data_IF_930441765395
#
_entry.id   IF_930441765395
#
_cell.length_a   1.000
_cell.length_b   1.000
_cell.length_c   1.000
_cell.angle_alpha   90.00
_cell.angle_beta   90.00
_cell.angle_gamma   90.00
#
_symmetry.space_group_name_H-M   'P 1'
#
loop_
_entity.id
_entity.type
_entity.pdbx_description
1 polymer ?
#
# COMPACT_ATOMS: atom_id res chain seq x y z
N UNK A 1 -18.95 -22.94 -29.56
CA UNK A 1 -18.42 -21.67 -28.67
C UNK A 1 -17.17 -21.94 -28.70
N UNK A 2 -16.15 -21.84 -29.17
CA UNK A 2 -14.54 -22.01 -29.56
C UNK A 2 -14.13 -21.46 -28.48
N UNK A 3 -13.52 -22.33 -27.58
CA UNK A 3 -13.05 -21.64 -26.65
C UNK A 3 -11.79 -21.36 -26.54
N UNK A 4 -11.64 -20.00 -26.16
CA UNK A 4 -10.55 -18.91 -25.93
C UNK A 4 -9.40 -19.81 -25.42
N UNK A 5 -8.60 -19.64 -26.03
CA UNK A 5 -7.29 -20.84 -25.37
C UNK A 5 -6.30 -18.97 -24.84
N UNK A 6 -6.22 -19.19 -23.22
CA UNK A 6 -5.24 -18.27 -22.79
C UNK A 6 -4.01 -17.53 -23.12
N UNK A 7 -3.09 -19.03 -24.03
CA UNK A 7 -2.16 -18.55 -24.58
C UNK A 7 -2.63 -17.39 -25.98
N UNK A 8 -3.25 -17.04 -26.34
CA UNK A 8 -3.47 -15.96 -27.59
C UNK A 8 -3.70 -14.52 -27.29
N UNK A 9 -4.23 -14.40 -25.60
CA UNK A 9 -3.92 -12.84 -25.38
C UNK A 9 -2.68 -12.50 -25.58
N UNK A 10 -2.72 -11.00 -26.00
CA UNK A 10 -1.88 -10.51 -26.48
C UNK A 10 -1.51 -9.18 -24.91
N UNK A 11 -0.17 -9.37 -24.28
CA UNK A 11 0.11 -8.50 -22.93
C UNK A 11 0.81 -7.24 -23.90
N UNK A 12 0.53 -6.16 -23.51
CA UNK A 12 0.58 -5.12 -23.96
C UNK A 12 0.50 -3.78 -23.08
N UNK A 13 0.72 -2.96 -23.37
CA UNK A 13 0.27 -0.96 -22.64
C UNK A 13 -0.70 -0.75 -23.40
N UNK A 14 -1.91 0.44 -22.66
CA UNK A 14 -2.62 0.57 -23.16
C UNK A 14 -2.20 1.78 -24.24
N UNK A 15 -2.82 1.89 -25.08
CA UNK A 15 -3.15 2.80 -26.77
C UNK A 15 -3.59 3.95 -26.74
N UNK A 16 -4.00 4.77 -26.98
CA UNK A 16 -4.51 6.08 -26.97
C UNK A 16 -5.86 5.44 -27.90
N UNK A 17 -6.17 4.59 -28.37
CA UNK A 17 -7.46 3.78 -28.79
C UNK A 17 -8.16 2.96 -27.88
N UNK A 18 -7.29 2.24 -26.72
CA UNK A 18 -7.95 1.83 -25.88
C UNK A 18 -8.88 2.51 -24.88
N UNK A 19 -8.63 3.61 -25.30
CA UNK A 19 -8.97 4.76 -23.78
C UNK A 19 -11.01 4.36 -23.61
N UNK A 20 -11.70 4.34 -24.84
CA UNK A 20 -13.26 4.43 -24.92
C UNK A 20 -13.08 2.85 -24.04
N UNK A 21 -12.50 1.90 -24.49
CA UNK A 21 -12.74 -0.07 -24.27
C UNK A 21 -12.33 -0.04 -23.09
N UNK A 22 -11.27 0.47 -22.70
CA UNK A 22 -10.91 0.50 -21.01
C UNK A 22 -11.57 1.21 -20.36
N UNK A 23 -12.21 2.48 -20.28
CA UNK A 23 -12.92 3.26 -19.86
C UNK A 23 -14.57 1.97 -19.90
N UNK A 24 -15.00 1.64 -20.59
CA UNK A 24 -15.58 0.89 -21.21
C UNK A 24 -15.89 -0.55 -20.07
N UNK A 25 -14.70 -0.95 -20.18
CA UNK A 25 -14.26 -2.16 -18.75
C UNK A 25 -14.42 -1.98 -17.33
N UNK A 26 -14.06 -0.47 -17.19
CA UNK A 26 -13.76 0.23 -15.77
C UNK A 26 -15.50 0.24 -15.30
N UNK A 27 -16.26 0.70 -16.30
CA UNK A 27 -17.61 0.83 -15.74
C UNK A 27 -18.60 -0.10 -16.06
N UNK A 28 -17.66 -1.44 -16.61
CA UNK A 28 -18.65 -2.62 -16.65
C UNK A 28 -18.55 -3.56 -15.27
N UNK A 29 -16.91 -3.02 -14.62
CA UNK A 29 -16.64 -3.93 -13.44
C UNK A 29 -16.75 -2.99 -12.04
N UNK A 30 -16.30 -1.69 -11.89
CA UNK A 30 -16.55 -0.76 -11.08
C UNK A 30 -18.10 -0.12 -11.38
N UNK A 31 -19.24 -0.91 -11.05
CA UNK A 31 -20.46 -0.54 -11.43
C UNK A 31 -20.75 0.57 -9.98
N UNK A 32 -20.44 0.21 -9.27
CA UNK A 32 -20.84 1.51 -7.94
C UNK A 32 -20.10 2.69 -8.01
N UNK A 33 -18.97 2.84 -9.19
CA UNK A 33 -18.15 4.46 -9.55
C UNK A 33 -19.22 5.48 -9.81
N UNK A 34 -19.71 6.37 -9.51
CA UNK A 34 -20.50 7.64 -10.42
C UNK A 34 -19.88 8.27 -11.21
N UNK A 35 -20.97 8.40 -12.42
CA UNK A 35 -20.08 8.36 -13.34
C UNK A 35 -18.54 10.01 -13.49
N UNK A 36 -19.39 10.93 -12.59
CA UNK A 36 -18.88 12.11 -12.14
C UNK A 36 -17.03 11.70 -11.94
N UNK A 37 -17.23 10.84 -10.86
CA UNK A 37 -15.37 10.13 -10.67
C UNK A 37 -15.08 9.50 -11.31
N UNK A 38 -15.91 8.34 -12.17
CA UNK A 38 -15.24 7.99 -13.89
C UNK A 38 -14.55 9.54 -14.57
N UNK A 39 -15.30 10.34 -15.39
CA UNK A 39 -15.18 10.66 -15.67
C UNK A 39 -13.55 11.75 -15.35
N UNK A 40 -13.79 11.95 -13.71
CA UNK A 40 -12.43 12.55 -13.42
C UNK A 40 -11.68 11.25 -13.24
N UNK A 41 -11.36 10.25 -12.94
CA UNK A 41 -10.32 8.95 -13.36
C UNK A 41 -9.72 9.18 -14.31
N UNK A 42 -10.49 8.77 -15.86
CA UNK A 42 -9.65 8.94 -16.90
C UNK A 42 -9.35 10.25 -17.65
N UNK A 43 -9.50 11.53 -17.17
CA UNK A 43 -9.32 12.08 -17.25
C UNK A 43 -7.87 13.07 -16.41
N UNK A 44 -7.99 12.83 -15.12
CA UNK A 44 -6.91 13.47 -14.39
C UNK A 44 -5.96 11.94 -14.03
N UNK A 45 -6.20 10.97 -13.44
CA UNK A 45 -5.27 10.04 -13.18
C UNK A 45 -5.07 8.74 -13.92
N UNK A 46 -5.61 8.18 -15.44
CA UNK A 46 -5.61 7.57 -15.87
C UNK A 46 -4.37 7.84 -16.78
N UNK A 47 -4.64 9.20 -17.03
CA UNK A 47 -3.06 9.81 -17.86
C UNK A 47 -1.55 9.64 -17.59
N UNK A 48 -1.83 9.59 -16.20
CA UNK A 48 -0.44 9.75 -15.44
C UNK A 48 0.21 8.30 -14.90
N UNK A 49 -0.96 7.14 -15.10
CA UNK A 49 -0.55 5.96 -14.91
C UNK A 49 -0.21 5.04 -15.64
N UNK A 50 0.61 3.94 -15.23
CA UNK A 50 1.62 3.18 -16.17
C UNK A 50 0.29 1.71 -16.34
N UNK A 51 -0.05 2.11 -17.47
CA UNK A 51 -1.10 0.52 -17.56
C UNK A 51 -0.49 -0.18 -18.35
N UNK A 52 -1.06 -1.98 -18.01
CA UNK A 52 -1.17 -2.81 -18.56
C UNK A 52 -2.72 -3.18 -19.26
N UNK A 53 -2.64 -3.92 -20.35
CA UNK A 53 -3.38 -4.62 -20.97
C UNK A 53 -3.59 -6.33 -21.70
N UNK A 54 -4.57 -6.57 -21.37
CA UNK A 54 -4.50 -7.92 -22.21
C UNK A 54 -5.60 -7.66 -23.34
N UNK A 55 -5.40 -8.37 -24.53
CA UNK A 55 -6.16 -8.15 -25.43
C UNK A 55 -6.26 -9.79 -26.25
N UNK A 56 -7.82 -9.91 -26.77
CA UNK A 56 -8.13 -10.70 -27.08
C UNK A 56 -8.50 -10.05 -28.80
N UNK A 57 -7.62 -10.40 -29.68
CA UNK A 57 -7.46 -9.70 -31.22
C UNK A 57 -7.33 -8.46 -30.46
N UNK A 58 -7.82 -6.95 -30.91
CA UNK A 58 -7.84 -5.86 -30.70
C UNK A 58 -8.63 -5.32 -29.93
N UNK A 59 -9.25 -6.34 -28.99
CA UNK A 59 -10.34 -6.31 -28.04
C UNK A 59 -9.62 -6.14 -26.43
N UNK A 60 -9.48 -5.05 -25.93
CA UNK A 60 -9.13 -5.38 -24.64
C UNK A 60 -10.30 -5.86 -23.32
N UNK A 61 -9.68 -6.52 -23.10
CA UNK A 61 -10.32 -8.25 -22.08
C UNK A 61 -10.12 -8.02 -20.62
N UNK A 62 -8.92 -7.48 -20.47
CA UNK A 62 -8.69 -7.46 -18.90
C UNK A 62 -7.61 -5.75 -18.75
N UNK A 63 -7.26 -5.14 -18.14
CA UNK A 63 -6.40 -3.72 -17.67
C UNK A 63 -5.64 -3.99 -16.52
N UNK A 64 -4.85 -3.21 -15.81
CA UNK A 64 -4.46 -2.75 -14.64
C UNK A 64 -3.65 -1.77 -14.75
N UNK A 65 -3.77 -1.27 -13.54
CA UNK A 65 -2.71 0.09 -13.79
C UNK A 65 -1.84 0.72 -12.49
N UNK A 66 -0.67 1.12 -12.55
CA UNK A 66 0.13 1.02 -11.58
C UNK A 66 0.01 3.16 -11.44
N UNK A 67 -0.64 3.54 -10.35
CA UNK A 67 -0.26 4.59 -9.72
C UNK A 67 0.98 5.23 -9.35
N UNK A 68 1.65 6.04 -9.74
CA UNK A 68 3.06 6.38 -9.15
C UNK A 68 2.78 7.23 -7.82
N UNK A 69 2.84 7.35 -6.74
CA UNK A 69 2.72 8.36 -5.17
C UNK A 69 4.22 8.53 -5.01
N UNK A 70 4.40 9.55 -4.54
CA UNK A 70 5.43 9.86 -4.02
C UNK A 70 5.76 9.39 -2.49
N UNK A 71 6.05 8.26 -1.68
CA UNK A 71 6.03 8.54 -0.58
C UNK A 71 6.81 8.12 0.17
N UNK A 72 6.99 8.86 1.39
CA UNK A 72 7.68 9.64 2.56
C UNK A 72 8.40 7.83 3.15
N UNK A 73 9.02 7.74 3.18
CA UNK A 73 9.94 6.76 4.37
C UNK A 73 11.26 7.07 5.48
N UNK A 74 10.72 6.76 6.74
CA UNK A 74 11.65 7.26 7.47
C UNK A 74 12.89 7.10 7.40
N UNK A 75 13.45 7.68 7.85
CA UNK A 75 14.80 7.30 7.71
C UNK A 75 16.23 7.87 8.53
N UNK A 76 16.16 7.03 9.54
CA UNK A 76 16.89 7.88 11.62
C UNK A 76 16.07 9.30 11.42
N UNK A 77 16.34 10.30 11.82
CA UNK A 77 15.40 11.36 11.87
C UNK A 77 14.88 12.01 10.63
N UNK A 78 15.37 11.83 9.87
CA UNK A 78 15.03 11.99 8.12
C UNK A 78 14.14 11.29 7.65
N UNK A 79 13.52 11.86 6.27
CA UNK A 79 12.69 11.26 5.21
C UNK A 79 13.64 10.98 3.99
N UNK A 80 13.63 10.09 3.42
CA UNK A 80 13.61 9.55 2.38
C UNK A 80 12.28 9.89 1.29
N UNK A 81 11.89 10.37 0.57
CA UNK A 81 10.96 10.48 -0.87
C UNK A 81 11.38 9.41 -1.88
N UNK A 82 10.75 8.18 -2.17
CA UNK A 82 10.40 7.43 -2.66
C UNK A 82 9.14 7.35 -3.76
N UNK A 83 9.10 7.47 -5.32
CA UNK A 83 8.42 6.69 -5.95
C UNK A 83 8.11 5.45 -6.05
N UNK A 84 6.58 5.35 -5.59
CA UNK A 84 6.51 3.76 -5.16
C UNK A 84 4.73 3.74 -5.79
N UNK A 85 4.39 2.14 -6.54
CA UNK A 85 3.64 2.29 -7.36
C UNK A 85 2.31 1.43 -6.18
N UNK A 86 1.47 2.58 -6.70
CA UNK A 86 -0.08 1.90 -6.00
C UNK A 86 -1.00 0.97 -6.86
N UNK A 87 -1.20 0.00 -7.18
CA UNK A 87 -1.74 -0.89 -8.05
C UNK A 87 -3.52 -0.68 -8.10
N UNK A 88 -4.13 -0.04 -8.85
CA UNK A 88 -5.42 0.50 -9.25
C UNK A 88 -5.90 -0.43 -10.47
N UNK A 89 -7.68 -0.25 -10.64
CA UNK A 89 -8.04 -0.56 -11.91
C UNK A 89 -8.12 -2.31 -12.21
N UNK A 90 -7.72 -2.91 -11.43
CA UNK A 90 -7.90 -4.44 -11.86
C UNK A 90 -8.97 -4.80 -12.39
N UNK A 91 -9.18 -4.80 -13.47
CA UNK A 91 -10.91 -5.38 -14.31
C UNK A 91 -10.56 -6.58 -15.26
N UNK A 92 -11.39 -7.15 -15.22
CA UNK A 92 -11.22 -8.53 -16.54
C UNK A 92 -12.94 -8.71 -16.85
N UNK A 93 -13.06 -8.72 -17.88
CA UNK A 93 -14.18 -8.79 -18.28
C UNK A 93 -14.68 -10.23 -18.19
N UNK A 94 -16.14 -10.61 -17.78
CA UNK A 94 -16.93 -11.41 -17.37
C UNK A 94 -16.62 -12.59 -17.69
N UNK A 95 -16.81 -12.74 -18.90
CA UNK A 95 -16.60 -13.72 -20.41
C UNK A 95 -14.97 -14.31 -20.07
N UNK A 96 -13.99 -13.20 -19.33
CA UNK A 96 -12.71 -13.69 -19.66
C UNK A 96 -12.19 -13.75 -17.99
N UNK A 97 -13.22 -14.10 -16.85
CA UNK A 97 -12.61 -14.38 -15.62
C UNK A 97 -12.16 -15.60 -15.12
N UNK A 98 -11.23 -15.69 -14.34
CA UNK A 98 -10.75 -17.14 -14.14
C UNK A 98 -9.87 -17.88 -15.14
N UNK A 99 -9.56 -17.24 -16.11
CA UNK A 99 -8.24 -17.67 -17.19
C UNK A 99 -6.92 -17.18 -16.90
N UNK A 100 -6.79 -16.62 -15.66
CA UNK A 100 -5.15 -16.17 -15.57
C UNK A 100 -5.25 -14.91 -16.03
N UNK A 101 -5.72 -14.25 -16.33
CA UNK A 101 -5.70 -13.00 -17.26
C UNK A 101 -5.72 -11.83 -16.28
N UNK A 102 -5.69 -11.67 -14.72
CA UNK A 102 -5.40 -11.09 -13.93
C UNK A 102 -4.05 -11.41 -13.46
N UNK A 103 -3.58 -12.94 -13.45
CA UNK A 103 -2.35 -13.70 -13.03
C UNK A 103 -1.00 -13.05 -14.18
N UNK A 104 -1.49 -12.81 -15.07
CA UNK A 104 -0.49 -11.98 -16.14
C UNK A 104 -0.14 -10.95 -16.55
N UNK A 105 -1.03 -9.74 -16.22
CA UNK A 105 -0.89 -8.87 -15.78
C UNK A 105 0.07 -8.58 -14.58
N UNK A 106 -0.34 -8.84 -13.08
CA UNK A 106 -0.24 -8.72 -12.00
C UNK A 106 0.92 -8.91 -11.75
N UNK A 107 1.22 -10.45 -12.31
CA UNK A 107 2.85 -10.98 -12.38
C UNK A 107 3.71 -10.03 -13.47
N UNK A 108 3.50 -9.48 -14.06
CA UNK A 108 4.38 -8.73 -15.40
C UNK A 108 4.64 -7.49 -14.34
N UNK A 109 3.78 -6.49 -14.22
CA UNK A 109 3.41 -5.23 -13.15
C UNK A 109 4.61 -5.78 -12.05
N UNK A 110 4.15 -6.94 -11.40
CA UNK A 110 5.59 -7.00 -10.09
C UNK A 110 7.04 -6.96 -10.54
N UNK A 111 6.96 -7.72 -12.25
CA UNK A 111 8.39 -7.97 -12.69
C UNK A 111 8.88 -6.40 -12.80
N UNK A 112 8.27 -5.75 -13.85
CA UNK A 112 8.76 -4.60 -13.81
C UNK A 112 9.14 -3.68 -12.62
N UNK A 113 8.28 -3.66 -11.41
CA UNK A 113 8.30 -2.88 -10.33
C UNK A 113 10.01 -3.49 -9.89
N UNK A 114 10.06 -4.69 -9.70
CA UNK A 114 11.45 -5.41 -9.16
C UNK A 114 12.22 -5.13 -9.70
N UNK A 115 12.20 -5.04 -11.43
CA UNK A 115 13.50 -4.54 -12.04
C UNK A 115 13.76 -3.19 -12.24
N UNK A 116 13.38 -2.09 -11.19
CA UNK A 116 13.59 -0.92 -10.90
C UNK A 116 13.60 -0.68 -9.02
N UNK A 117 14.04 -2.12 -8.64
CA UNK A 117 14.12 -2.26 -6.97
C UNK A 117 13.52 -1.07 -6.20
N UNK A 118 11.98 -1.56 -6.72
CA UNK A 118 10.69 -1.42 -5.78
C UNK A 118 10.98 -1.74 -4.67
N UNK A 119 10.80 -1.64 -3.23
CA UNK A 119 10.85 -1.90 -1.96
C UNK A 119 9.82 -2.51 -2.10
N UNK A 120 8.37 -1.74 -1.95
CA UNK A 120 7.07 -2.77 -1.98
C UNK A 120 6.13 -2.10 -2.95
N UNK A 121 5.11 -2.80 -3.12
CA UNK A 121 3.82 -1.88 -3.34
C UNK A 121 2.55 -2.19 -2.59
N UNK A 122 1.89 -1.23 -3.09
CA UNK A 122 0.35 -1.61 -2.44
C UNK A 122 -0.85 -0.90 -2.83
N UNK A 123 -1.89 -1.56 -2.60
CA UNK A 123 -3.15 -1.60 -2.53
C UNK A 123 -4.31 -1.83 -1.61
N UNK A 124 -5.48 -0.70 -2.20
CA UNK A 124 -6.51 -1.33 -1.42
C UNK A 124 -7.45 -2.54 -2.09
N UNK A 125 -7.82 -3.63 -1.71
CA UNK A 125 -7.67 -4.76 -2.35
C UNK A 125 -9.95 -4.84 -1.98
N UNK A 126 -10.55 -5.09 -3.37
CA UNK A 126 -11.79 -5.07 -2.87
C UNK A 126 -12.29 -6.29 -2.69
N UNK A 127 -11.53 -7.80 -2.63
CA UNK A 127 -11.58 -8.41 -1.62
C UNK A 127 -9.61 -9.00 -1.42
N UNK A 128 -9.77 -9.11 0.08
CA UNK A 128 -8.06 -9.99 0.12
C UNK A 128 -7.90 -11.01 0.00
N UNK A 129 -8.99 -11.62 -0.28
CA UNK A 129 -8.97 -13.34 -0.73
C UNK A 129 -7.87 -13.57 -2.51
N UNK A 130 -8.06 -12.83 -3.45
CA UNK A 130 -7.31 -12.01 -4.56
C UNK A 130 -6.25 -12.17 -4.45
N UNK A 131 -5.60 -11.32 -3.45
CA UNK A 131 -4.06 -10.82 -3.92
C UNK A 131 -3.41 -11.69 -2.34
N UNK A 132 -3.79 -12.05 -1.82
CA UNK A 132 -3.01 -13.07 -0.69
C UNK A 132 -2.36 -14.03 -1.68
N UNK A 133 -3.03 -15.09 -2.57
CA UNK A 133 -1.73 -15.66 -3.58
C UNK A 133 -0.62 -15.34 -4.10
N UNK A 134 -1.06 -13.35 -4.00
CA UNK A 134 0.66 -13.10 -4.91
C UNK A 134 1.14 -12.36 -3.40
N UNK A 135 1.28 -12.93 -2.36
CA UNK A 135 1.95 -12.78 -1.03
C UNK A 135 1.44 -11.23 -0.61
N UNK A 136 0.38 -10.27 -0.60
CA UNK A 136 -0.06 -9.53 -0.18
C UNK A 136 -0.30 -9.45 0.78
N UNK A 137 -0.12 -8.60 1.86
CA UNK A 137 -0.94 -9.18 3.45
C UNK A 137 -0.95 -6.68 3.83
N UNK A 138 -2.33 -6.97 5.00
CA UNK A 138 -2.91 -6.27 5.08
C UNK A 138 -1.19 -4.98 6.07
N UNK A 139 -1.43 -3.73 6.09
CA UNK A 139 -0.09 -2.66 6.54
C UNK A 139 -0.75 -1.80 6.85
N UNK A 140 -1.95 -1.37 6.82
CA UNK A 140 -2.49 -0.10 7.14
C UNK A 140 -4.10 -0.10 7.65
N UNK A 141 -4.68 -0.38 9.00
CA UNK A 141 -5.91 0.42 8.96
C UNK A 141 -6.62 1.92 9.22
N UNK A 142 -7.76 1.83 8.57
CA UNK A 142 -8.49 2.77 8.60
C UNK A 142 -9.06 3.27 9.71
N UNK A 143 -9.23 4.25 10.71
CA UNK A 143 -9.76 4.49 11.47
C UNK A 143 -11.07 5.01 11.06
N UNK A 144 -12.11 3.97 11.56
CA UNK A 144 -13.65 4.79 11.34
C UNK A 144 -14.29 5.69 12.46
N UNK A 145 -14.82 6.91 11.57
CA UNK A 145 -15.96 7.90 11.99
C UNK A 145 -17.12 7.91 11.63
N UNK A 146 -18.05 8.41 12.83
CA UNK A 146 -19.22 8.58 13.03
C UNK A 146 -19.63 9.92 12.46
N UNK A 147 -20.03 10.09 11.28
CA UNK A 147 -20.69 11.97 11.56
C UNK A 147 -21.92 12.21 12.45
N UNK A 148 -21.11 13.26 13.27
CA UNK A 148 -22.16 14.23 14.52
C UNK A 148 -23.09 14.66 13.60
N UNK A 149 -24.25 14.77 14.56
CA UNK A 149 -25.90 15.59 13.92
C UNK A 149 -25.43 17.43 13.43
N UNK A 150 -24.54 17.42 12.75
CA UNK A 150 -24.37 18.63 12.39
C UNK A 150 -24.40 17.85 10.94
N UNK A 151 -25.49 19.40 10.15
CA UNK A 151 -25.69 19.00 8.78
C UNK A 151 -24.79 19.80 7.81
N UNK A 152 -24.50 19.60 7.16
CA UNK A 152 -23.16 19.99 5.90
C UNK A 152 -24.26 20.94 5.41
N UNK A 153 -24.01 22.57 6.51
CA UNK A 153 -24.82 23.61 5.62
C UNK A 153 -23.77 24.99 4.58
N UNK A 154 -25.03 25.61 3.77
CA UNK A 154 -23.92 26.36 2.91
C UNK A 154 -24.18 26.08 1.37
N UNK A 155 -23.85 26.68 0.53
CA UNK A 155 -23.34 26.28 -1.01
C UNK A 155 -21.89 27.13 -1.58
N UNK A 156 -21.16 26.21 -1.91
CA UNK A 156 -19.98 27.49 -2.64
C UNK A 156 -18.78 27.43 -1.33
N UNK A 157 -18.39 28.52 -1.24
CA UNK A 157 -17.28 29.11 -0.26
C UNK A 157 -17.80 29.50 1.05
N UNK A 158 -18.78 29.05 0.92
CA UNK A 158 -19.78 29.83 2.76
C UNK A 158 -20.59 27.77 2.94
N UNK A 159 -19.97 27.18 2.74
CA UNK A 159 -20.32 25.30 2.82
C UNK A 159 -19.16 25.76 4.13
N UNK A 160 -19.81 25.04 5.29
CA UNK A 160 -19.55 24.51 7.06
C UNK A 160 -19.60 22.93 6.84
N UNK A 161 -19.09 21.88 7.85
CA UNK A 161 -19.44 20.92 8.63
C UNK A 161 -18.98 21.38 9.65
N UNK A 162 -19.79 21.23 10.79
CA UNK A 162 -19.72 21.65 12.36
C UNK A 162 -18.58 22.26 12.93
N UNK A 163 -18.71 23.70 11.94
CA UNK A 163 -17.78 24.93 12.59
C UNK A 163 -16.79 24.70 11.75
N UNK A 164 -16.06 23.77 10.94
CA UNK A 164 -15.15 23.75 9.68
C UNK A 164 -15.40 24.55 8.71
N UNK A 165 -14.46 25.08 8.25
CA UNK A 165 -14.54 25.84 6.63
C UNK A 165 -14.47 24.69 5.78
N UNK A 166 -15.20 24.92 4.28
CA UNK A 166 -14.62 24.73 3.05
C UNK A 166 -13.26 25.01 2.63
N UNK A 167 -12.13 24.60 2.33
CA UNK A 167 -11.04 24.68 1.94
C UNK A 167 -11.21 26.00 0.80
N UNK A 168 -10.43 26.69 1.21
CA UNK A 168 -10.35 27.98 -0.15
C UNK A 168 -8.92 27.40 -1.14
N UNK A 169 -8.36 27.69 -2.53
CA UNK A 169 -7.49 27.94 -2.78
C UNK A 169 -6.11 28.81 -2.25
N UNK A 170 -6.32 29.52 -1.34
CA UNK A 170 -5.64 30.36 -0.93
C UNK A 170 -4.99 29.65 0.55
N UNK A 171 -6.13 28.52 1.32
CA UNK A 171 -5.80 27.73 2.11
C UNK A 171 -4.56 26.33 1.38
N UNK A 172 -4.40 26.27 0.62
CA UNK A 172 -3.78 24.99 -0.05
C UNK A 172 -2.04 25.16 0.69
N UNK A 173 -1.35 26.23 0.80
CA UNK A 173 0.01 26.18 0.62
C UNK A 173 -0.32 25.81 2.88
N UNK A 174 -0.70 26.63 3.50
CA UNK A 174 -0.93 26.49 4.98
C UNK A 174 -1.51 24.88 5.33
N UNK A 175 -2.34 24.46 4.54
CA UNK A 175 -2.95 23.25 4.67
C UNK A 175 -1.90 22.09 4.38
N UNK A 176 -0.66 22.61 3.07
CA UNK A 176 0.66 21.30 2.96
C UNK A 176 1.33 21.59 4.13
N UNK A 177 1.56 22.38 4.72
CA UNK A 177 2.65 22.49 5.78
C UNK A 177 2.18 22.08 6.80
N UNK A 178 0.89 22.57 7.62
CA UNK A 178 0.87 21.43 8.48
C UNK A 178 0.65 20.34 8.45
N UNK A 179 -0.05 19.39 7.08
CA UNK A 179 -0.51 18.47 7.03
C UNK A 179 0.85 17.40 6.76
N UNK A 180 2.20 18.12 6.30
CA UNK A 180 3.46 17.66 6.27
C UNK A 180 4.09 17.32 7.35
N UNK A 181 4.05 18.21 8.02
CA UNK A 181 4.46 18.69 9.46
C UNK A 181 3.86 17.17 10.71
N UNK A 182 2.70 17.50 10.56
CA UNK A 182 1.97 16.63 11.13
C UNK A 182 2.38 15.26 10.92
N UNK A 183 2.24 14.47 9.38
CA UNK A 183 2.65 13.38 9.04
C UNK A 183 3.99 13.04 9.60
N UNK A 184 4.87 13.90 8.94
CA UNK A 184 6.29 13.49 9.43
C UNK A 184 6.70 13.27 11.14
N UNK A 185 5.50 13.70 12.16
CA UNK A 185 5.65 14.10 13.54
C UNK A 185 5.30 12.43 14.06
N UNK A 186 4.44 11.84 13.10
CA UNK A 186 3.81 10.64 14.09
C UNK A 186 3.59 9.28 13.06
N UNK A 187 4.36 9.28 11.61
CA UNK A 187 4.60 8.39 10.79
C UNK A 187 5.96 8.00 10.03
N UNK A 188 5.89 7.07 10.04
CA UNK A 188 6.96 6.04 9.34
C UNK A 188 7.21 6.36 7.93
N UNK A 189 6.27 5.63 7.16
CA UNK A 189 5.57 5.72 6.00
C UNK A 189 4.14 6.31 5.73
N UNK A 190 4.54 7.38 4.36
CA UNK A 190 2.97 8.19 4.05
C UNK A 190 2.65 8.66 3.22
N UNK A 191 2.10 9.05 2.32
CA UNK A 191 1.93 9.83 1.15
C UNK A 191 2.61 11.37 1.52
N UNK A 192 3.65 12.01 0.86
CA UNK A 192 3.90 13.22 0.68
C UNK A 192 2.49 14.00 0.70
N UNK A 193 2.77 15.57 1.58
CA UNK A 193 1.26 15.64 1.91
C UNK A 193 1.97 17.44 1.04
N UNK A 194 2.18 17.27 -0.14
CA UNK A 194 2.48 18.95 -0.75
C UNK A 194 1.07 18.98 -1.73
N UNK A 195 1.38 20.61 -1.97
CA UNK A 195 0.42 21.63 -2.82
C UNK A 195 -0.33 20.31 -4.18
N UNK A 196 0.78 20.11 -5.24
CA UNK A 196 0.16 18.89 -5.72
C UNK A 196 -0.92 17.50 -5.10
N UNK A 197 -0.64 16.99 -4.13
CA UNK A 197 -1.41 16.30 -3.79
C UNK A 197 -2.65 17.00 -2.94
N UNK A 198 -2.69 17.52 -1.99
CA UNK A 198 -4.36 18.16 -2.04
C UNK A 198 -5.23 19.09 -3.00
N UNK A 199 -4.39 19.53 -4.51
CA UNK A 199 -5.37 20.18 -5.77
C UNK A 199 -5.31 19.04 -5.95
N UNK A 200 -5.27 17.81 -6.63
CA UNK A 200 -5.56 16.40 -6.58
C UNK A 200 -6.50 15.40 -5.65
N UNK A 201 -6.64 15.79 -4.80
CA UNK A 201 -7.58 15.62 -3.63
C UNK A 201 -8.49 16.18 -3.59
N UNK A 202 -8.67 17.51 -3.80
CA UNK A 202 -9.93 18.56 -3.94
C UNK A 202 -10.85 18.11 -5.70
N UNK A 203 -10.11 17.72 -6.59
CA UNK A 203 -10.29 17.26 -7.49
C UNK A 203 -11.39 15.96 -7.47
N UNK A 204 -10.56 15.07 -6.64
CA UNK A 204 -11.38 13.81 -6.56
C UNK A 204 -12.41 13.71 -5.53
N UNK A 205 -12.31 14.48 -4.72
CA UNK A 205 -13.43 14.53 -3.83
C UNK A 205 -14.74 15.40 -4.35
N UNK A 206 -14.22 16.91 -5.09
CA UNK A 206 -15.56 17.23 -5.51
C UNK A 206 -15.89 16.47 -6.58
N UNK A 207 -15.70 15.34 -7.54
CA UNK A 207 -16.10 14.20 -8.27
C UNK A 207 -17.00 13.41 -7.59
N UNK A 208 -17.04 13.27 -5.91
CA UNK A 208 -17.33 12.16 -5.39
C UNK A 208 -18.85 13.46 -4.00
N UNK A 209 -19.09 14.54 -5.07
CA UNK A 209 -19.66 16.03 -4.25
C UNK A 209 -19.42 15.93 -2.72
N UNK A 210 -18.23 15.85 -2.16
CA UNK A 210 -17.40 16.30 -1.17
C UNK A 210 -16.19 17.50 -1.12
N UNK A 211 -15.09 17.32 -0.55
CA UNK A 211 -14.30 18.49 -0.39
C UNK A 211 -13.49 18.10 0.51
N UNK A 212 -12.36 19.12 0.76
CA UNK A 212 -11.73 19.09 2.43
C UNK A 212 -12.48 20.39 3.01
N UNK A 213 -12.15 19.87 4.28
CA UNK A 213 -12.54 21.18 5.46
C UNK A 213 -11.75 21.13 6.30
N UNK A 214 -11.35 22.04 6.79
CA UNK A 214 -10.30 22.88 7.81
C UNK A 214 -10.85 23.56 9.10
N UNK A 215 -10.71 23.02 10.15
CA UNK A 215 -10.21 23.39 11.20
C UNK A 215 -8.87 24.61 11.37
N UNK A 216 -9.72 26.03 12.28
CA UNK A 216 -9.14 26.77 12.74
C UNK A 216 -8.73 27.95 11.10
N UNK A 217 -8.12 28.70 11.28
CA UNK A 217 -7.81 29.66 10.28
C UNK A 217 -6.42 29.99 9.51
N UNK A 218 -5.98 30.75 8.42
CA UNK A 218 -5.15 30.37 7.65
C UNK A 218 -3.85 30.22 8.49
N UNK A 219 -3.22 31.45 9.16
CA UNK A 219 -2.28 30.98 10.48
C UNK A 219 -2.12 29.99 11.81
N UNK A 220 -3.12 29.02 11.57
CA UNK A 220 -3.19 28.58 12.59
C UNK A 220 -4.19 27.31 12.41
N UNK A 221 -4.00 26.54 10.88
CA UNK A 221 -5.02 25.00 11.15
C UNK A 221 -4.31 24.04 11.55
N UNK A 222 -5.50 23.90 13.02
CA UNK A 222 -5.37 22.89 13.24
C UNK A 222 -5.85 21.46 13.12
N UNK A 223 -6.48 21.45 12.03
CA UNK A 223 -7.26 19.95 11.73
C UNK A 223 -7.54 20.32 9.80
N UNK A 224 -7.92 19.04 9.44
CA UNK A 224 -8.76 18.91 8.27
C UNK A 224 -9.49 17.38 8.32
N UNK A 225 -10.70 17.48 7.28
CA UNK A 225 -11.21 16.70 7.15
C UNK A 225 -11.25 16.25 5.49
N UNK A 226 -11.33 15.27 5.00
CA UNK A 226 -11.17 14.95 3.62
C UNK A 226 -12.53 13.85 3.64
N UNK A 227 -13.60 14.35 2.83
CA UNK A 227 -15.03 14.13 2.86
C UNK A 227 -15.65 14.03 1.63
N UNK A 228 -16.36 12.74 1.79
CA UNK A 228 -17.05 12.41 -0.09
C UNK A 228 -18.20 12.06 0.56
N UNK A 229 -19.05 12.79 -0.34
CA UNK A 229 -20.87 12.92 -0.19
C UNK A 229 -21.84 12.05 -0.73
N UNK A 230 -20.68 10.89 -1.14
CA UNK A 230 -21.54 9.39 -2.08
C UNK A 230 -22.53 8.59 -0.78
N UNK A 231 -23.87 8.19 -1.20
CA UNK A 231 -24.83 7.75 -0.87
C UNK A 231 -25.13 8.24 0.62
N UNK A 232 -23.97 8.00 1.49
CA UNK A 232 -24.06 7.95 2.86
C UNK A 232 -23.14 9.10 3.64
N UNK A 233 -22.49 9.82 3.02
CA UNK A 233 -21.14 10.58 2.93
C UNK A 233 -20.08 9.65 3.80
N UNK A 234 -18.68 9.89 3.41
CA UNK A 234 -17.86 9.03 4.09
C UNK A 234 -16.90 10.18 4.33
N UNK A 235 -16.30 10.12 5.83
CA UNK A 235 -15.14 10.62 6.06
C UNK A 235 -13.58 10.03 5.62
N UNK A 236 -13.06 10.28 4.56
CA UNK A 236 -12.12 9.48 4.10
C UNK A 236 -10.90 9.37 4.76
N UNK A 237 -10.38 10.68 5.26
CA UNK A 237 -9.51 11.12 6.44
C UNK A 237 -9.89 12.09 7.17
N UNK A 238 -9.28 12.01 8.48
CA UNK A 238 -9.06 13.43 9.74
C UNK A 238 -7.95 13.21 10.17
N UNK A 239 -7.56 14.46 10.12
CA UNK A 239 -6.22 14.85 11.02
C UNK A 239 -6.13 16.00 11.94
N UNK A 240 -5.69 16.07 13.07
CA UNK A 240 -6.26 17.18 13.64
C UNK A 240 -4.43 17.14 14.77
N UNK A 241 -4.73 18.55 15.36
CA UNK A 241 -4.24 18.46 17.19
C UNK A 241 -4.34 18.55 18.04
N UNK A 242 -4.01 18.09 18.91
CA UNK A 242 -4.59 17.82 20.48
C UNK A 242 -5.42 17.13 20.23
N UNK A 243 -6.36 17.38 21.72
CA UNK A 243 -7.50 16.42 22.40
C UNK A 243 -8.49 16.52 21.18
N UNK A 244 -8.91 15.34 20.84
CA UNK A 244 -10.54 15.26 19.98
C UNK A 244 -11.64 15.68 20.97
N UNK A 245 -12.37 16.59 19.51
CA UNK A 245 -13.73 17.21 20.76
C UNK A 245 -13.35 18.74 21.11
N UNK A 246 -11.63 19.23 20.95
CA UNK A 246 -11.51 20.50 21.54
C UNK A 246 -11.96 21.53 20.49
N UNK A 247 -12.22 21.12 19.27
CA UNK A 247 -12.77 22.09 17.97
C UNK A 247 -14.09 21.77 17.56
N UNK A 248 -14.81 20.78 18.26
CA UNK A 248 -16.47 21.15 17.79
C UNK A 248 -16.43 19.98 16.55
N UNK A 249 -15.58 19.40 16.68
CA UNK A 249 -15.84 18.40 15.09
C UNK A 249 -16.47 17.49 14.75
N UNK A 250 -17.47 17.20 13.80
CA UNK A 250 -18.39 16.51 13.24
C UNK A 250 -18.48 15.22 12.96
N UNK A 251 -16.84 14.65 13.48
CA UNK A 251 -16.46 13.33 13.38
C UNK A 251 -15.93 12.84 14.44
N UNK A 252 -16.56 11.63 15.10
CA UNK A 252 -16.36 10.97 16.34
C UNK A 252 -15.48 9.67 15.75
N UNK A 253 -14.43 9.41 16.46
CA UNK A 253 -13.77 8.10 16.27
C UNK A 253 -14.62 7.14 16.52
N UNK A 254 -15.47 6.36 15.91
CA UNK A 254 -15.39 4.93 16.52
C UNK A 254 -14.79 4.50 17.42
N UNK A 255 -13.74 4.12 17.90
CA UNK A 255 -12.30 3.47 17.87
C UNK A 255 -12.34 2.35 17.28
N UNK A 256 -13.08 1.88 16.24
CA UNK A 256 -12.68 0.73 15.55
C UNK A 256 -11.67 1.28 14.56
N UNK A 257 -11.05 0.07 13.97
CA UNK A 257 -10.46 0.40 12.67
C UNK A 257 -10.29 -0.89 11.58
N UNK A 258 -10.62 -0.51 10.26
CA UNK A 258 -10.85 -1.49 9.40
C UNK A 258 -9.50 -1.98 8.59
N UNK A 259 -8.80 -2.64 8.09
CA UNK A 259 -8.04 -2.87 7.47
C UNK A 259 -8.31 -2.24 5.92
N UNK A 260 -7.70 -1.81 5.20
CA UNK A 260 -7.47 -1.47 4.25
C UNK A 260 -6.64 -1.24 2.55
N UNK A 261 -5.69 -1.66 3.51
CA UNK A 261 -4.11 -1.51 2.18
C UNK A 261 -3.60 -2.51 2.65
N UNK A 262 -3.59 -3.39 1.88
CA UNK A 262 -2.25 -4.62 1.63
C UNK A 262 -1.31 -4.12 0.99
N UNK A 263 -0.29 -4.48 1.19
CA UNK A 263 1.32 -4.14 0.61
C UNK A 263 1.77 -5.84 0.16
N UNK A 264 2.65 -6.03 -0.62
CA UNK A 264 3.69 -6.69 -0.23
C UNK A 264 5.16 -6.20 -0.69
N UNK A 265 6.11 -6.69 0.19
CA UNK A 265 8.07 -6.61 -0.93
C UNK A 265 8.13 -7.06 -2.03
N UNK A 266 8.68 -6.23 -2.67
CA UNK A 266 8.64 -6.43 -4.52
C UNK A 266 10.23 -6.92 -4.09
N UNK A 267 11.40 -5.86 -4.09
CA UNK A 267 12.57 -6.38 -4.15
C UNK A 267 13.15 -6.36 -2.47
N UNK A 268 13.48 -7.58 -2.00
CA UNK A 268 13.56 -8.07 -0.93
C UNK A 268 14.82 -6.76 -0.56
N UNK A 269 16.06 -6.58 -1.19
CA UNK A 269 16.87 -6.36 -1.14
C UNK A 269 16.92 -4.31 -0.54
N UNK A 270 16.26 -4.37 -1.38
CA UNK A 270 15.73 -2.67 -1.78
C UNK A 270 14.31 -2.58 -0.05
N UNK A 271 14.28 -3.31 0.14
CA UNK A 271 12.70 -3.20 1.31
C UNK A 271 13.73 -3.64 2.65
N UNK A 272 14.57 -4.60 2.83
CA UNK A 272 15.79 -4.69 3.76
C UNK A 272 16.86 -3.56 3.92
N UNK A 273 16.89 -3.39 3.17
CA UNK A 273 17.65 -2.08 3.10
C UNK A 273 16.99 -0.38 3.54
N UNK A 274 15.59 -0.69 3.96
CA UNK A 274 15.10 0.60 4.84
C UNK A 274 15.09 0.67 6.13
N UNK A 275 15.95 -0.63 6.41
CA UNK A 275 15.92 -0.80 8.30
C UNK A 275 17.09 -0.31 8.41
N UNK A 276 17.24 -0.06 9.47
CA UNK A 276 18.61 0.44 10.61
C UNK A 276 18.38 -0.20 11.99
N UNK A 277 19.79 -0.35 12.43
CA UNK A 277 20.11 -0.61 14.03
C UNK A 277 19.60 0.69 14.78
N UNK A 278 18.58 0.23 16.14
CA UNK A 278 18.23 1.31 17.15
C UNK A 278 19.51 1.72 17.54
N UNK A 279 20.97 0.62 17.36
CA UNK A 279 22.60 1.19 18.19
C UNK A 279 23.30 0.09 17.94
N UNK A 280 24.39 0.98 17.81
CA UNK A 280 25.30 0.12 17.26
C UNK A 280 25.11 -0.84 16.00
N UNK A 281 25.57 -1.94 15.90
CA UNK A 281 25.62 -2.89 14.58
C UNK A 281 25.08 -4.19 14.27
N UNK A 282 23.69 -4.31 13.91
CA UNK A 282 23.50 -5.77 14.12
C UNK A 282 23.62 -6.41 12.71
N UNK A 283 24.07 -7.92 12.73
CA UNK A 283 23.93 -8.68 11.50
C UNK A 283 22.68 -9.67 11.38
N UNK A 284 22.62 -10.10 10.75
CA UNK A 284 21.58 -10.81 10.40
C UNK A 284 22.00 -11.66 8.95
N UNK A 285 21.59 -13.10 9.01
CA UNK A 285 21.56 -13.63 7.60
C UNK A 285 19.74 -14.33 8.10
N UNK A 286 18.87 -13.48 6.76
CA UNK A 286 17.58 -14.36 6.58
C UNK A 286 17.23 -14.65 5.38
N UNK A 287 16.92 -15.95 5.44
CA UNK A 287 16.16 -16.85 4.16
C UNK A 287 15.00 -15.74 4.17
N UNK A 288 15.15 -15.27 2.71
CA UNK A 288 13.67 -15.06 1.89
C UNK A 288 13.38 -15.61 0.98
N UNK A 289 11.66 -16.31 1.18
CA UNK A 289 10.65 -16.96 0.21
C UNK A 289 10.17 -16.05 -0.87
N UNK A 290 10.27 -16.43 -1.87
CA UNK A 290 8.75 -15.83 -2.92
C UNK A 290 8.71 -16.55 -4.33
N UNK A 291 7.36 -17.34 -3.99
CA UNK A 291 6.64 -18.04 -5.09
C UNK A 291 6.55 -17.10 -6.08
N UNK A 292 6.51 -15.76 -6.24
CA UNK A 292 5.53 -14.83 -7.31
C UNK A 292 7.16 -14.47 -7.92
N UNK A 293 8.18 -14.26 -7.12
CA UNK A 293 9.20 -12.87 -7.70
C UNK A 293 10.16 -13.85 -7.15
N UNK A 294 10.88 -14.90 -8.19
CA UNK A 294 11.60 -15.85 -7.71
C UNK A 294 13.33 -15.22 -7.55
N UNK A 295 13.53 -13.70 -7.89
CA UNK A 295 14.64 -12.97 -7.76
C UNK A 295 14.92 -12.81 -6.58
N UNK A 296 14.06 -12.80 -5.51
CA UNK A 296 14.04 -12.93 -3.79
C UNK A 296 14.12 -13.57 -3.12
N UNK A 297 14.41 -15.26 -3.57
CA UNK A 297 14.60 -15.92 -3.17
C UNK A 297 15.62 -16.26 -2.83
N UNK A 298 16.31 -16.84 -1.76
CA UNK A 298 18.05 -17.27 -1.01
C UNK A 298 18.15 -16.92 0.01
N UNK A 299 18.90 -16.46 0.49
CA UNK A 299 19.76 -15.97 2.35
C UNK A 299 20.69 -14.48 1.55
N UNK A 300 19.95 -14.00 2.37
CA UNK A 300 20.61 -12.31 2.55
C UNK A 300 21.22 -11.82 3.85
N UNK A 301 22.45 -11.69 3.34
CA UNK A 301 23.35 -11.43 4.33
C UNK A 301 22.96 -9.54 4.66
N UNK A 302 22.83 -9.14 6.19
CA UNK A 302 22.02 -7.95 6.58
C UNK A 302 22.99 -7.61 7.37
N UNK A 303 23.70 -6.36 7.32
CA UNK A 303 24.45 -5.39 8.76
C UNK A 303 23.65 -4.34 8.41
N UNK A 304 22.77 -4.03 9.24
CA UNK A 304 22.06 -3.24 9.99
C UNK A 304 23.14 -2.30 10.70
N UNK A 305 23.10 -0.38 10.95
CA UNK A 305 23.76 0.62 11.19
C UNK A 305 22.71 1.46 11.39
N UNK A 306 23.18 2.45 12.73
CA UNK A 306 21.79 3.66 12.65
C UNK A 306 21.99 4.24 11.72
N UNK A 307 22.92 4.10 10.66
CA UNK A 307 23.25 5.44 9.55
C UNK A 307 22.21 4.40 8.05
N UNK A 308 22.62 3.31 8.09
CA UNK A 308 22.02 1.97 7.28
C UNK A 308 22.12 1.13 7.20
N UNK A 309 21.74 0.50 5.93
CA UNK A 309 21.79 -1.14 6.07
C UNK A 309 22.54 -1.84 4.77
N UNK A 310 23.42 -2.54 4.97
CA UNK A 310 24.19 -3.13 3.74
C UNK A 310 23.37 -4.29 3.56
N UNK A 311 23.06 -4.94 2.53
CA UNK A 311 22.27 -6.03 1.85
C UNK A 311 22.80 -6.45 0.91
N UNK A 312 23.08 -7.82 1.02
CA UNK A 312 23.65 -8.76 -0.47
C UNK A 312 23.52 -10.21 -0.40
N UNK A 313 23.34 -10.86 -1.45
CA UNK A 313 22.80 -11.95 -1.60
C UNK A 313 24.04 -13.16 -1.09
N UNK A 314 24.02 -13.61 -0.48
CA UNK A 314 24.85 -15.02 -0.43
C UNK A 314 24.71 -15.92 -1.29
N UNK A 315 26.06 -16.28 -2.38
CA UNK A 315 26.21 -17.09 -3.52
C UNK A 315 26.54 -18.12 -3.20
N UNK A 316 26.63 -18.48 -1.77
CA UNK A 316 26.29 -20.15 -1.47
C UNK A 316 24.96 -20.71 -1.16
N UNK A 317 24.66 -19.61 -0.41
CA UNK A 317 22.99 -20.27 -0.28
C UNK A 317 22.05 -20.74 -0.99
N UNK A 318 22.22 -20.52 -2.44
CA UNK A 318 21.34 -21.09 -3.44
C UNK A 318 20.89 -22.61 -3.73
N UNK A 319 22.33 -23.69 -2.78
CA UNK A 319 21.28 -24.35 -2.45
C UNK A 319 20.06 -24.87 -1.28
N UNK A 320 19.89 -24.45 -0.55
CA UNK A 320 19.18 -24.41 0.53
C UNK A 320 17.50 -23.61 0.04
N UNK A 321 17.07 -22.75 -0.65
CA UNK A 321 17.00 -22.39 -1.48
C UNK A 321 15.89 -23.65 -2.60
N UNK A 322 16.77 -24.17 -2.97
CA UNK A 322 16.29 -25.35 -4.02
C UNK A 322 15.64 -26.78 -2.57
N UNK A 323 16.03 -26.91 -1.94
CA UNK A 323 15.56 -27.52 -1.03
C UNK A 323 14.12 -27.31 -0.41
N UNK A 324 14.07 -26.04 -0.33
CA UNK A 324 12.64 -25.54 0.00
C UNK A 324 11.58 -26.15 -0.92
N UNK A 325 11.81 -25.50 -2.52
CA UNK A 325 10.98 -25.95 -3.43
C UNK A 325 10.41 -27.25 -3.35
N UNK A 326 11.12 -28.36 -2.94
CA UNK A 326 11.07 -29.54 -3.16
C UNK A 326 10.32 -29.94 -1.72
N UNK A 327 10.06 -29.35 -0.72
CA UNK A 327 9.36 -29.61 0.57
C UNK A 327 7.98 -28.94 0.24
N UNK A 328 7.45 -27.82 -0.22
CA UNK A 328 6.55 -27.09 -0.56
C UNK A 328 5.99 -28.08 -1.29
N UNK A 329 6.07 -28.58 -2.65
CA UNK A 329 5.62 -29.84 -3.44
C UNK A 329 5.54 -30.83 -2.76
N UNK A 330 5.39 -31.04 -1.60
CA UNK A 330 5.30 -32.12 -0.62
C UNK A 330 4.42 -32.01 0.77
N UNK A 331 3.72 -31.04 0.98
CA UNK A 331 2.24 -30.48 1.84
C UNK A 331 3.01 -30.92 3.18
N UNK A 332 3.96 -30.96 3.47
CA UNK A 332 4.43 -31.30 5.06
C UNK A 332 4.76 -29.91 5.76
N UNK A 333 3.94 -30.11 6.96
CA UNK A 333 3.58 -29.34 8.35
C UNK A 333 5.37 -28.84 8.01
N UNK A 334 5.62 -27.50 8.21
CA UNK A 334 6.69 -27.26 8.81
C UNK A 334 7.37 -27.06 10.28
N UNK A 335 7.08 -28.46 10.80
CA UNK A 335 7.74 -28.45 12.13
C UNK A 335 8.88 -29.69 12.35
N UNK A 336 10.29 -28.72 11.74
CA UNK A 336 11.41 -29.26 12.08
C UNK A 336 12.40 -29.15 13.13
N UNK A 337 12.48 -30.24 14.11
CA UNK A 337 13.51 -29.83 15.60
C UNK A 337 15.11 -29.47 15.47
N UNK A 338 15.34 -28.57 16.15
CA UNK A 338 16.24 -28.18 16.42
C UNK A 338 18.01 -29.26 16.22
N UNK A 339 18.51 -29.66 15.30
CA UNK A 339 20.15 -30.25 15.18
C UNK A 339 20.48 -29.72 13.88
N UNK A 340 21.70 -29.78 13.95
CA UNK A 340 22.50 -29.00 12.59
C UNK A 340 22.83 -27.61 12.16
N UNK A 341 23.61 -27.08 12.26
CA UNK A 341 24.13 -25.45 12.34
C UNK A 341 22.79 -25.13 10.90
N UNK A 342 21.98 -24.03 11.38
CA UNK A 342 21.28 -23.70 10.18
C UNK A 342 22.22 -22.11 9.65
N UNK A 343 22.17 -22.55 8.14
CA UNK A 343 22.74 -21.49 7.07
C UNK A 343 22.11 -20.07 7.83
N UNK A 344 21.19 -20.01 8.55
CA UNK A 344 20.46 -18.54 8.58
C UNK A 344 20.29 -18.39 10.06
N UNK A 345 19.59 -17.12 10.54
CA UNK A 345 19.07 -16.80 11.68
C UNK A 345 17.65 -16.82 11.55
N UNK A 346 17.17 -16.38 10.21
CA UNK A 346 15.70 -16.52 9.90
C UNK A 346 15.22 -16.61 8.61
N UNK A 347 14.09 -17.13 8.99
CA UNK A 347 13.30 -17.80 7.65
C UNK A 347 12.12 -16.99 7.70
N UNK A 348 11.66 -16.28 6.36
CA UNK A 348 10.80 -15.24 6.10
C UNK A 348 9.60 -15.51 4.56
N UNK A 349 8.37 -15.84 4.67
CA UNK A 349 7.86 -15.66 3.55
C UNK A 349 7.58 -14.49 3.20
N UNK A 350 7.42 -13.43 1.87
CA UNK A 350 7.40 -12.12 1.35
C UNK A 350 6.54 -11.06 2.54
N UNK A 351 4.96 -12.10 2.85
CA UNK A 351 3.91 -11.68 3.43
C UNK A 351 4.55 -10.88 5.02
N UNK A 352 5.33 -12.29 5.41
CA UNK A 352 5.91 -12.38 7.08
C UNK A 352 7.00 -11.09 6.72
N UNK A 353 7.93 -11.07 6.01
CA UNK A 353 8.82 -10.00 5.62
C UNK A 353 8.53 -8.60 5.39
N UNK A 354 6.60 -8.39 4.85
CA UNK A 354 6.07 -7.52 4.83
C UNK A 354 5.71 -6.93 6.31
N UNK A 355 5.19 -7.83 6.81
CA UNK A 355 4.74 -7.54 8.17
C UNK A 355 5.65 -6.97 9.15
N UNK A 356 6.73 -7.91 9.53
CA UNK A 356 7.76 -7.60 10.17
C UNK A 356 8.24 -6.00 9.86
N UNK A 357 8.01 -5.35 8.67
CA UNK A 357 9.32 -4.41 8.45
C UNK A 357 7.87 -3.09 8.63
N UNK A 358 6.95 -3.38 8.47
CA UNK A 358 5.78 -2.59 9.06
C UNK A 358 5.21 -2.38 10.13
N UNK A 359 5.81 -3.50 11.01
CA UNK A 359 5.00 -3.72 12.31
C UNK A 359 3.46 -4.42 12.09
N UNK A 360 3.07 -4.94 11.21
CA UNK A 360 2.11 -5.11 11.09
C UNK A 360 1.63 -6.42 12.01
N UNK A 361 1.02 -7.37 12.50
CA UNK A 361 1.00 -8.85 12.78
C UNK A 361 0.65 -9.39 13.81
N UNK A 362 -0.60 -9.23 14.68
CA UNK A 362 -1.40 -9.92 15.33
C UNK A 362 -2.72 -10.30 15.36
N UNK A 363 -3.46 -10.06 14.43
CA UNK A 363 -4.80 -10.21 14.34
C UNK A 363 -5.19 -11.26 13.54
N UNK A 364 -4.31 -11.19 12.04
CA UNK A 364 -4.63 -11.52 11.07
C UNK A 364 -3.54 -12.61 10.09
N UNK A 365 -3.35 -13.83 10.38
CA UNK A 365 -2.92 -15.05 10.25
C UNK A 365 -1.31 -14.93 9.51
N UNK A 366 -0.74 -13.67 9.78
CA UNK A 366 0.93 -13.39 9.59
C UNK A 366 1.30 -13.30 10.70
N UNK A 367 2.06 -13.59 11.49
CA UNK A 367 2.49 -13.27 12.93
C UNK A 367 3.91 -12.66 12.47
N UNK A 368 3.82 -11.27 13.10
CA UNK A 368 5.13 -11.03 12.96
C UNK A 368 6.11 -11.61 13.87
N UNK A 369 7.76 -12.46 12.85
CA UNK A 369 8.12 -13.20 13.54
C UNK A 369 8.77 -12.68 15.10
N UNK A 370 8.58 -11.68 15.42
CA UNK A 370 9.09 -11.05 16.72
C UNK A 370 7.80 -10.56 17.79
N UNK A 371 6.37 -10.73 17.46
CA UNK A 371 5.40 -10.62 18.29
C UNK A 371 4.37 -11.96 17.91
N UNK A 372 4.79 -12.50 17.64
CA UNK A 372 4.30 -14.19 17.81
C UNK A 372 5.14 -15.29 17.89
N UNK A 373 4.62 -15.92 19.28
CA UNK A 373 5.43 -17.05 20.05
C UNK A 373 5.33 -17.93 18.74
N UNK A 374 6.57 -17.80 17.95
CA UNK A 374 7.41 -18.82 17.55
C UNK A 374 8.91 -19.50 18.66
N UNK A 375 8.10 -20.02 19.54
CA UNK A 375 8.52 -20.96 20.28
C UNK A 375 10.61 -21.56 20.35
N UNK A 376 10.85 -21.43 18.74
CA UNK A 376 11.64 -22.14 18.05
C UNK A 376 12.79 -21.19 17.71
N UNK A 377 12.60 -19.85 17.97
CA UNK A 377 13.31 -18.66 17.51
C UNK A 377 14.40 -18.23 18.95
N UNK A 378 15.45 -18.81 18.47
CA UNK A 378 16.68 -18.55 19.74
C UNK A 378 16.49 -16.83 20.18
N UNK A 379 16.42 -16.95 21.57
CA UNK A 379 16.67 -15.61 22.45
C UNK A 379 17.76 -14.92 21.37
N UNK A 380 18.91 -15.12 21.56
CA UNK A 380 19.56 -14.47 20.59
C UNK A 380 19.31 -13.70 19.29
N UNK A 381 18.50 -14.45 18.44
CA UNK A 381 18.12 -14.00 17.14
C UNK A 381 16.44 -12.74 17.55
N UNK A 382 15.60 -13.03 18.30
CA UNK A 382 14.93 -12.29 19.20
C UNK A 382 15.50 -10.97 19.59
N UNK A 383 16.56 -11.36 20.62
CA UNK A 383 17.38 -9.37 20.63
C UNK A 383 17.99 -8.76 19.74
N UNK A 384 18.41 -9.40 17.99
CA UNK A 384 18.64 -9.14 17.20
C UNK A 384 17.31 -8.04 16.63
N UNK A 385 16.33 -8.87 16.45
CA UNK A 385 15.22 -8.33 15.94
C UNK A 385 14.49 -7.23 16.98
N UNK A 386 14.61 -7.27 18.11
CA UNK A 386 14.08 -6.07 18.89
C UNK A 386 15.13 -4.83 18.53
N UNK A 387 16.13 -4.93 18.17
CA UNK A 387 17.04 -4.11 17.96
C UNK A 387 17.06 -3.33 16.65
N UNK A 388 16.33 -3.65 15.85
CA UNK A 388 15.85 -3.04 14.24
C UNK A 388 14.76 -2.23 14.81
N UNK A 389 15.29 -0.68 14.22
CA UNK A 389 14.26 0.25 13.71
C UNK A 389 13.66 -0.33 13.20
N UNK A 390 12.42 -0.30 12.62
CA UNK A 390 11.34 -0.78 11.52
C UNK A 390 10.36 0.29 11.41
N UNK A 391 9.54 0.08 10.07
CA UNK A 391 8.66 1.19 10.11
C UNK A 391 7.41 1.31 10.15
N UNK A 392 7.26 1.11 11.61
CA UNK A 392 6.07 0.52 12.21
C UNK A 392 4.77 1.57 12.34
N UNK A 393 4.98 2.57 12.01
CA UNK A 393 3.72 3.86 11.84
C UNK A 393 3.66 4.06 10.67
N UNK A 394 2.43 3.61 10.11
CA UNK A 394 2.02 3.45 8.62
C UNK A 394 0.88 4.47 8.39
N UNK A 395 0.74 5.65 7.49
CA UNK A 395 -0.32 6.28 7.16
C UNK A 395 -0.09 5.99 5.37
N UNK A 396 -1.45 4.98 5.14
CA UNK A 396 -1.26 5.16 3.47
C UNK A 396 -2.68 5.05 3.59
N UNK A 397 -3.47 5.72 3.22
CA UNK A 397 -4.66 5.73 2.75
C UNK A 397 -5.25 6.12 1.84
N UNK A 398 -4.46 6.05 0.78
CA UNK A 398 -5.37 6.05 -0.71
C UNK A 398 -6.61 5.63 -1.15
N UNK A 399 -7.20 5.86 -1.68
CA UNK A 399 -8.88 5.22 -1.65
C UNK A 399 -8.37 5.96 -3.35
N UNK A 400 -8.93 5.34 -4.13
CA UNK A 400 -9.12 5.24 -5.68
C UNK A 400 -10.04 4.38 -6.20
#
# INVERSE_FOLDING_TARGET
MDGIRPGQMKLGKPEGEDCKSLRALWEEVFYGDSRKFTDYYFKEKAALNRGYVLRDGEMPVSMLYLSPYPVMLRSGDTFACRELNYIVGVATKEPYRHRGCMDRLLKEALRDMYGKAQPFTFLMPADCAIYRPYQFTYIYRRAEYTLGNGPVTGRGKTCTMGGMKKMGKEDLPFLAEFAQAYMERHYDVFIRRDIPYFTRMEKELQAQEGGIFLAGEKDGIKGYLLYAEEEQGEIQEAVWEGEYGAWGLPAHPTGQKTPVIMARTVDAKAMLSLLRAKSGSITLRICVSDPVLHGNNGIWNCVFTEDGAEVYKDSAGTKAAKNYREREKKNAPVLMAASAERAYDLELSIPALTSWVFGCGQEEQCACPVDGADLDMGEKVRRKLCGIRRLEHVFLNEIV
#
